data_IF_475319823162
#
_entry.id   IF_475319823162
#
_cell.length_a   1.000
_cell.length_b   1.000
_cell.length_c   1.000
_cell.angle_alpha   90.00
_cell.angle_beta   90.00
_cell.angle_gamma   90.00
#
_symmetry.space_group_name_H-M   'P 1'
#
loop_
_entity.id
_entity.type
_entity.pdbx_description
1 polymer ?
#
# COMPACT_ATOMS: atom_id res chain seq x y z
N UNK A 1 36.90 42.98 -12.96
CA UNK A 1 36.07 43.12 -11.21
C UNK A 1 36.50 41.76 -10.23
N UNK A 2 37.31 41.37 -10.31
CA UNK A 2 37.92 39.65 -9.95
C UNK A 2 37.17 39.60 -8.43
N UNK A 3 37.15 41.12 -7.40
CA UNK A 3 36.61 40.79 -6.02
C UNK A 3 34.76 40.20 -6.15
N UNK A 4 34.24 40.89 -7.07
CA UNK A 4 32.73 41.00 -6.87
C UNK A 4 31.98 39.32 -7.32
N UNK A 5 33.36 38.76 -8.46
CA UNK A 5 32.87 37.77 -8.51
C UNK A 5 33.19 36.68 -7.73
N UNK A 6 33.68 36.25 -7.28
CA UNK A 6 34.42 35.79 -5.86
C UNK A 6 33.35 35.44 -5.03
N UNK A 7 32.85 36.64 -4.47
CA UNK A 7 31.96 36.96 -3.64
C UNK A 7 30.65 36.54 -3.63
N UNK A 8 30.23 36.74 -5.07
CA UNK A 8 29.24 36.28 -5.63
C UNK A 8 28.89 34.30 -5.84
N UNK A 9 29.94 33.98 -6.03
CA UNK A 9 30.54 32.62 -5.76
C UNK A 9 30.49 31.91 -4.75
N UNK A 10 30.48 32.93 -3.42
CA UNK A 10 30.72 32.29 -2.60
C UNK A 10 29.45 32.35 -1.81
N UNK A 11 28.77 33.41 -2.19
CA UNK A 11 27.18 33.89 -1.62
C UNK A 11 26.52 32.70 -2.25
N UNK A 12 26.81 32.14 -3.56
CA UNK A 12 25.70 30.91 -4.09
C UNK A 12 26.22 29.77 -3.99
N UNK A 13 27.24 29.53 -2.88
CA UNK A 13 27.84 28.34 -2.20
C UNK A 13 26.94 28.15 -0.52
N UNK A 14 27.08 29.78 -0.08
CA UNK A 14 26.33 29.15 1.12
C UNK A 14 25.01 29.33 0.87
N UNK A 15 24.18 30.16 0.04
CA UNK A 15 22.37 29.94 -0.19
C UNK A 15 22.37 28.50 -0.54
N UNK A 16 22.99 27.59 -0.99
CA UNK A 16 23.08 26.20 -1.85
C UNK A 16 23.06 25.21 -0.57
N UNK A 17 24.32 25.10 0.30
CA UNK A 17 24.43 24.94 1.55
C UNK A 17 23.35 24.74 2.68
N UNK A 18 22.55 25.98 2.79
CA UNK A 18 21.09 26.79 3.52
C UNK A 18 20.21 25.69 2.97
N UNK A 19 20.20 25.80 1.98
CA UNK A 19 18.96 24.96 0.52
C UNK A 19 19.20 23.35 1.36
N UNK A 20 20.33 22.93 1.31
CA UNK A 20 20.79 21.51 1.42
C UNK A 20 20.06 21.12 3.38
N UNK A 21 20.87 21.81 3.69
CA UNK A 21 20.45 22.03 5.60
C UNK A 21 19.04 22.12 5.90
N UNK A 22 18.39 22.72 5.24
CA UNK A 22 17.30 22.93 5.37
C UNK A 22 16.29 22.11 5.13
N UNK A 23 16.22 20.80 3.76
CA UNK A 23 16.03 19.63 3.11
C UNK A 23 16.27 18.71 4.08
N UNK A 24 17.50 18.58 5.03
CA UNK A 24 18.23 17.43 5.90
C UNK A 24 17.20 17.46 7.28
N UNK A 25 16.70 19.30 7.68
CA UNK A 25 16.10 19.72 8.73
C UNK A 25 14.28 18.64 9.15
N UNK A 26 14.21 19.01 7.37
CA UNK A 26 12.77 18.42 6.66
C UNK A 26 13.24 17.11 7.25
N UNK A 27 13.84 16.35 6.37
CA UNK A 27 14.01 14.70 6.39
C UNK A 27 14.08 14.53 7.83
N UNK A 28 14.78 15.12 9.02
CA UNK A 28 14.93 14.76 10.05
C UNK A 28 13.46 14.48 11.03
N UNK A 29 13.20 15.89 10.73
CA UNK A 29 11.41 16.11 11.34
C UNK A 29 10.55 15.33 11.35
N UNK A 30 10.74 14.43 9.64
CA UNK A 30 9.57 14.15 9.14
C UNK A 30 10.11 12.55 8.77
N UNK A 31 11.38 12.10 9.91
CA UNK A 31 11.62 10.41 9.70
C UNK A 31 10.32 9.72 10.24
N UNK A 32 9.78 10.11 11.44
CA UNK A 32 8.64 9.03 11.74
C UNK A 32 7.04 9.44 11.27
N UNK A 33 7.10 10.07 10.08
CA UNK A 33 6.28 10.81 9.23
C UNK A 33 5.81 8.97 7.94
N UNK A 34 4.34 8.76 8.78
CA UNK A 34 4.53 7.31 7.72
C UNK A 34 3.99 8.12 6.15
N UNK A 35 4.38 7.28 5.20
CA UNK A 35 4.65 7.74 3.66
C UNK A 35 5.51 8.78 3.28
N UNK A 36 6.09 9.48 4.11
CA UNK A 36 6.84 9.98 3.93
C UNK A 36 8.37 9.53 2.89
N UNK A 37 8.58 10.31 2.07
CA UNK A 37 10.26 9.81 1.60
C UNK A 37 10.77 10.48 1.43
N UNK A 38 12.52 10.32 1.99
CA UNK A 38 13.55 10.95 1.86
C UNK A 38 13.99 12.18 0.67
N UNK A 39 13.76 13.71 1.07
CA UNK A 39 14.48 14.53 -0.02
C UNK A 39 15.56 14.38 -0.07
N UNK A 40 16.70 14.95 -1.31
CA UNK A 40 17.76 15.51 -1.44
C UNK A 40 18.02 16.23 -2.80
N UNK A 41 18.63 17.08 -2.14
CA UNK A 41 18.89 18.14 -3.03
C UNK A 41 20.22 17.79 -4.27
N UNK A 42 19.64 18.14 -5.48
CA UNK A 42 20.38 18.15 -6.31
C UNK A 42 21.06 19.68 -6.72
N UNK A 43 22.23 19.70 -6.81
CA UNK A 43 23.53 21.19 -7.56
C UNK A 43 23.80 20.96 -8.68
N UNK A 44 23.50 21.90 -9.32
CA UNK A 44 24.47 21.99 -10.70
C UNK A 44 25.33 22.81 -10.37
N UNK A 45 25.88 23.21 -11.38
CA UNK A 45 27.08 24.57 -11.62
C UNK A 45 26.03 25.32 -12.29
N UNK A 46 26.31 26.94 -12.77
CA UNK A 46 26.16 27.65 -12.81
C UNK A 46 26.72 28.03 -14.28
N UNK A 47 26.29 27.97 -15.85
CA UNK A 47 27.34 28.65 -16.64
C UNK A 47 27.82 29.19 -16.62
N UNK A 48 28.64 28.74 -17.24
CA UNK A 48 30.34 29.70 -17.26
C UNK A 48 29.89 31.11 -18.11
N UNK A 49 30.46 32.69 -17.94
CA UNK A 49 30.27 33.47 -18.48
C UNK A 49 32.02 33.87 -19.29
N UNK A 50 31.69 33.87 -20.49
CA UNK A 50 32.57 34.54 -21.26
C UNK A 50 32.97 35.91 -21.03
N UNK A 51 33.87 36.24 -20.89
CA UNK A 51 33.96 37.50 -20.66
C UNK A 51 34.91 38.35 -21.34
N UNK A 52 35.90 37.13 -22.87
CA UNK A 52 36.52 37.50 -23.42
C UNK A 52 36.49 36.44 -24.80
N UNK A 53 36.06 37.16 -26.41
CA UNK A 53 36.42 36.11 -27.01
C UNK A 53 37.76 37.06 -27.95
N UNK A 54 39.00 36.42 -27.47
CA UNK A 54 40.30 36.82 -28.17
C UNK A 54 40.28 35.88 -29.83
N UNK A 55 40.11 36.12 -30.67
CA UNK A 55 40.32 35.37 -31.99
C UNK A 55 41.95 34.99 -32.22
N UNK A 56 42.71 35.11 -31.62
CA UNK A 56 44.09 35.08 -31.69
C UNK A 56 44.52 34.15 -30.30
N UNK A 57 43.71 34.20 -29.31
CA UNK A 57 44.70 33.57 -28.14
C UNK A 57 44.04 32.45 -28.16
N UNK A 58 44.65 31.42 -27.27
CA UNK A 58 43.98 29.91 -27.47
C UNK A 58 43.18 29.60 -26.19
N UNK A 59 43.47 31.18 -25.33
CA UNK A 59 42.57 31.14 -23.72
C UNK A 59 41.41 31.99 -23.63
N UNK A 60 40.07 31.40 -23.89
CA UNK A 60 39.30 32.21 -23.43
C UNK A 60 39.06 32.76 -22.19
N UNK A 61 39.02 33.72 -21.45
CA UNK A 61 38.61 33.85 -20.34
C UNK A 61 37.08 33.80 -19.98
N UNK A 62 36.93 32.44 -19.38
CA UNK A 62 35.47 32.26 -18.67
C UNK A 62 35.70 32.34 -17.15
N UNK A 63 34.84 32.75 -16.99
CA UNK A 63 34.28 33.03 -14.73
C UNK A 63 33.18 32.39 -14.87
N UNK A 64 33.67 31.34 -13.96
CA UNK A 64 32.84 30.35 -13.20
C UNK A 64 31.31 31.17 -12.49
N UNK A 65 30.16 31.01 -12.02
CA UNK A 65 29.65 31.57 -11.84
C UNK A 65 28.83 30.65 -10.37
N UNK A 66 29.43 29.73 -9.29
CA UNK A 66 29.45 29.15 -8.42
C UNK A 66 28.25 27.79 -9.19
N UNK A 67 27.72 27.71 -7.75
CA UNK A 67 26.53 26.33 -7.87
C UNK A 67 25.03 27.24 -7.76
N UNK A 68 24.42 26.30 -8.68
CA UNK A 68 22.99 26.41 -8.16
C UNK A 68 21.97 25.24 -7.49
N UNK A 69 20.85 25.58 -6.79
CA UNK A 69 19.91 24.55 -6.15
C UNK A 69 19.26 24.39 -7.41
N UNK A 70 19.44 23.68 -8.05
CA UNK A 70 18.87 22.53 -8.88
C UNK A 70 17.56 22.01 -8.81
N UNK A 71 16.62 21.45 -8.30
CA UNK A 71 15.49 21.09 -7.21
C UNK A 71 16.16 19.83 -6.11
N UNK A 72 15.35 19.60 -5.84
CA UNK A 72 14.97 18.24 -4.35
C UNK A 72 14.09 17.52 -5.28
N UNK A 73 14.60 16.11 -5.09
CA UNK A 73 14.31 14.84 -5.50
C UNK A 73 13.98 14.05 -4.62
N UNK A 74 13.31 13.36 -4.46
CA UNK A 74 12.88 12.07 -4.22
C UNK A 74 13.72 10.63 -3.93
N UNK A 75 14.27 10.43 -3.38
CA UNK A 75 14.99 9.24 -2.97
C UNK A 75 14.71 8.10 -3.15
N UNK A 76 13.31 7.54 -4.03
CA UNK A 76 12.70 6.47 -3.87
C UNK A 76 13.06 5.51 -5.59
N UNK A 77 12.66 4.37 -5.07
CA UNK A 77 13.30 3.27 -6.17
C UNK A 77 11.81 2.84 -6.87
N UNK A 78 11.50 3.27 -8.48
CA UNK A 78 10.62 2.79 -8.71
C UNK A 78 10.19 0.87 -8.86
N UNK A 79 11.33 0.59 -8.94
CA UNK A 79 10.53 -1.22 -9.04
C UNK A 79 10.43 -1.90 -7.95
N UNK A 80 11.18 -1.13 -6.57
CA UNK A 80 11.12 -2.00 -4.78
C UNK A 80 9.62 -0.85 -4.91
N UNK A 81 9.45 0.12 -4.92
CA UNK A 81 7.57 0.04 -5.09
C UNK A 81 6.84 -1.11 -5.33
N UNK A 82 7.32 -1.42 -6.66
CA UNK A 82 5.80 -2.28 -7.48
C UNK A 82 6.29 -3.78 -6.93
N UNK A 83 7.62 -3.86 -6.24
CA UNK A 83 7.83 -5.34 -5.67
C UNK A 83 7.17 -5.74 -4.60
N UNK A 84 7.42 -4.20 -3.83
CA UNK A 84 6.70 -4.29 -2.09
C UNK A 84 5.29 -4.26 -2.24
N UNK A 85 4.80 -3.13 -2.94
CA UNK A 85 2.79 -3.44 -3.37
C UNK A 85 2.37 -4.87 -3.92
N UNK A 86 3.12 -5.56 -5.01
CA UNK A 86 3.08 -6.70 -5.01
C UNK A 86 2.62 -8.00 -4.21
N UNK A 87 4.18 -7.63 -3.18
CA UNK A 87 4.41 -8.84 -2.21
C UNK A 87 2.97 -8.24 -0.90
N UNK A 88 3.14 -6.94 -1.15
CA UNK A 88 1.67 -7.02 0.08
C UNK A 88 0.21 -6.66 0.08
N UNK A 89 0.03 -7.21 -1.13
CA UNK A 89 -1.33 -7.51 -1.97
C UNK A 89 -1.36 -9.33 -1.73
N UNK A 90 0.07 -10.07 -1.96
CA UNK A 90 0.10 -11.35 -2.08
C UNK A 90 -0.29 -11.75 -0.12
N UNK A 91 0.72 -11.13 0.92
CA UNK A 91 0.82 -11.22 1.61
C UNK A 91 -0.98 -10.95 2.95
N UNK A 92 -1.43 -9.90 2.11
CA UNK A 92 -3.13 -9.74 2.64
C UNK A 92 -4.32 -10.30 2.00
N UNK A 93 -3.54 -11.20 0.85
CA UNK A 93 -4.40 -12.08 0.75
C UNK A 93 -4.64 -13.66 1.46
N UNK A 94 -3.24 -13.72 1.59
CA UNK A 94 -3.22 -15.09 2.43
C UNK A 94 -3.46 -14.83 4.15
N UNK A 95 -3.70 -13.52 4.63
CA UNK A 95 -3.90 -13.45 5.88
C UNK A 95 -5.52 -13.08 6.12
N UNK A 96 -5.92 -12.45 4.72
CA UNK A 96 -7.87 -12.67 4.66
C UNK A 96 -8.05 -13.81 4.81
N UNK A 97 -7.47 -14.67 3.46
CA UNK A 97 -8.05 -16.45 3.29
C UNK A 97 -7.79 -17.07 4.76
N UNK A 98 -6.66 -17.01 5.24
CA UNK A 98 -6.29 -17.68 6.48
C UNK A 98 -7.83 -16.67 8.21
N UNK A 99 -7.90 -15.94 7.91
CA UNK A 99 -8.88 -15.60 8.47
C UNK A 99 -10.15 -15.84 8.20
N UNK A 100 -10.90 -16.13 6.99
CA UNK A 100 -11.77 -16.62 6.65
C UNK A 100 -12.14 -17.92 7.04
N UNK A 101 -10.91 -18.77 6.73
CA UNK A 101 -10.82 -20.35 6.77
C UNK A 101 -11.04 -20.58 8.15
N UNK A 102 -10.52 -19.42 9.16
CA UNK A 102 -10.68 -19.74 11.05
C UNK A 102 -12.01 -19.53 11.42
N UNK A 103 -12.47 -18.81 10.76
CA UNK A 103 -14.12 -18.09 10.88
C UNK A 103 -14.99 -19.24 10.31
N UNK A 104 -14.73 -19.66 9.09
CA UNK A 104 -15.53 -21.52 9.19
C UNK A 104 -15.04 -22.60 9.82
N UNK A 105 -13.97 -23.22 9.86
CA UNK A 105 -13.68 -23.77 11.28
C UNK A 105 -14.23 -23.42 12.65
N UNK A 106 -14.18 -22.38 13.02
CA UNK A 106 -15.22 -22.11 14.22
C UNK A 106 -16.27 -22.72 14.68
N UNK A 107 -17.27 -21.92 13.22
CA UNK A 107 -19.01 -22.56 12.65
C UNK A 107 -19.19 -24.15 13.02
N UNK A 108 -17.71 -24.89 12.28
CA UNK A 108 -17.97 -26.44 12.36
C UNK A 108 -17.43 -26.56 14.01
N UNK A 109 -17.23 -25.29 14.52
CA UNK A 109 -17.16 -25.95 16.33
C UNK A 109 -15.65 -27.36 16.42
N UNK A 110 -14.75 -27.62 15.23
CA UNK A 110 -13.66 -28.06 15.66
C UNK A 110 -12.68 -27.85 16.95
N UNK A 111 -12.99 -25.99 17.13
CA UNK A 111 -11.99 -25.85 18.25
C UNK A 111 -12.46 -25.57 19.79
N UNK A 112 -14.05 -25.52 19.51
CA UNK A 112 -14.54 -25.23 20.94
C UNK A 112 -15.63 -26.16 20.94
N UNK A 113 -16.36 -27.16 21.65
CA UNK A 113 -17.38 -28.21 21.86
C UNK A 113 -17.86 -29.05 20.83
N UNK A 114 -18.81 -29.69 20.96
CA UNK A 114 -18.99 -30.63 20.10
C UNK A 114 -18.70 -30.06 18.41
N UNK A 115 -17.96 -30.99 18.16
CA UNK A 115 -18.01 -30.57 16.69
C UNK A 115 -18.67 -31.29 15.67
N UNK A 116 -18.94 -30.60 14.80
CA UNK A 116 -19.68 -31.23 13.55
C UNK A 116 -19.56 -32.95 13.07
N UNK A 117 -18.38 -32.73 12.77
CA UNK A 117 -18.02 -34.16 12.78
C UNK A 117 -18.07 -34.92 13.96
N UNK A 118 -18.31 -34.80 15.10
CA UNK A 118 -18.93 -35.78 16.21
C UNK A 118 -19.90 -36.32 15.90
N UNK A 119 -21.15 -35.23 15.85
CA UNK A 119 -22.23 -35.35 15.54
C UNK A 119 -22.72 -36.31 14.17
N UNK A 120 -21.96 -35.97 13.62
CA UNK A 120 -22.08 -37.39 12.23
C UNK A 120 -21.74 -38.83 12.80
N UNK A 121 -20.45 -38.84 13.25
CA UNK A 121 -20.19 -40.05 13.93
C UNK A 121 -20.90 -40.43 14.79
N UNK A 122 -21.76 -39.99 15.90
CA UNK A 122 -22.59 -40.62 17.03
C UNK A 122 -23.86 -40.50 15.95
N UNK A 123 -24.56 -40.20 14.91
CA UNK A 123 -25.70 -40.77 13.99
C UNK A 123 -25.25 -41.55 13.23
N UNK A 124 -23.84 -42.22 12.46
CA UNK A 124 -23.61 -43.15 11.62
C UNK A 124 -23.23 -44.25 12.86
N UNK A 125 -22.86 -43.59 14.38
CA UNK A 125 -22.76 -44.91 15.18
C UNK A 125 -24.23 -45.59 15.19
N UNK A 126 -25.24 -44.59 15.99
CA UNK A 126 -27.15 -44.76 15.93
C UNK A 126 -27.47 -46.20 15.00
N UNK A 127 -27.31 -45.53 13.70
CA UNK A 127 -27.55 -46.32 12.88
C UNK A 127 -27.18 -47.52 12.86
N UNK A 128 -25.62 -48.61 13.26
CA UNK A 128 -25.24 -49.32 13.55
C UNK A 128 -25.59 -49.86 14.29
N UNK A 129 -25.97 -49.08 15.29
CA UNK A 129 -26.80 -49.93 16.36
C UNK A 129 -27.94 -50.40 16.43
N UNK A 130 -28.88 -49.75 15.63
CA UNK A 130 -29.91 -50.39 15.09
C UNK A 130 -30.05 -51.35 14.04
N UNK A 131 -29.11 -51.68 13.19
CA UNK A 131 -28.79 -51.85 12.41
C UNK A 131 -28.44 -53.67 12.73
N UNK A 132 -27.94 -53.84 14.69
CA UNK A 132 -27.73 -54.99 15.12
C UNK A 132 -28.68 -55.57 15.83
N UNK A 133 -29.59 -54.40 16.24
CA UNK A 133 -30.99 -55.22 16.67
C UNK A 133 -32.02 -53.96 16.53
N UNK A 134 -32.81 -54.07 15.15
CA UNK A 134 -33.68 -53.37 14.82
C UNK A 134 -34.75 -53.20 15.23
N UNK A 135 -35.29 -54.36 16.34
CA UNK A 135 -36.29 -54.75 16.75
C UNK A 135 -37.12 -53.61 18.46
N UNK A 136 -35.68 -53.37 18.96
CA UNK A 136 -35.46 -52.67 20.11
C UNK A 136 -36.14 -51.59 20.34
N UNK A 137 -36.80 -50.99 20.97
CA UNK A 137 -37.41 -49.54 20.51
C UNK A 137 -35.95 -48.75 21.27
N UNK A 138 -35.28 -49.14 22.14
CA UNK A 138 -34.42 -48.44 22.69
C UNK A 138 -33.16 -47.28 21.36
N UNK A 139 -33.02 -48.57 20.68
CA UNK A 139 -32.01 -48.48 19.28
C UNK A 139 -32.85 -47.36 18.36
N UNK A 140 -33.95 -47.77 18.19
CA UNK A 140 -35.10 -46.81 17.52
C UNK A 140 -35.14 -45.21 18.11
N UNK A 141 -35.11 -45.17 19.43
CA UNK A 141 -34.83 -44.01 20.08
C UNK A 141 -33.95 -43.73 20.09
N UNK A 142 -32.81 -44.20 20.28
CA UNK A 142 -31.68 -43.55 20.09
C UNK A 142 -31.39 -42.87 18.65
N UNK A 143 -31.64 -43.36 17.67
CA UNK A 143 -31.53 -43.37 16.01
C UNK A 143 -32.24 -41.96 15.80
N UNK A 144 -33.35 -41.66 16.64
CA UNK A 144 -34.26 -40.38 16.25
C UNK A 144 -33.32 -39.28 17.04
N UNK A 145 -33.11 -39.71 17.83
CA UNK A 145 -32.68 -38.56 19.16
C UNK A 145 -31.39 -37.93 18.27
N UNK A 146 -30.40 -38.86 17.60
CA UNK A 146 -28.74 -38.54 17.15
C UNK A 146 -29.07 -37.69 15.70
N UNK A 147 -30.32 -38.87 15.41
CA UNK A 147 -30.69 -37.46 13.62
C UNK A 147 -31.09 -36.38 14.07
N UNK A 148 -32.09 -35.61 15.01
CA UNK A 148 -32.80 -34.34 15.56
C UNK A 148 -31.81 -33.72 16.22
N UNK A 149 -30.30 -34.19 16.68
CA UNK A 149 -28.95 -33.49 16.91
C UNK A 149 -28.31 -33.13 16.18
N UNK A 150 -27.91 -33.88 14.98
CA UNK A 150 -27.98 -33.61 13.79
C UNK A 150 -28.45 -32.97 12.74
N UNK A 151 -29.47 -32.62 13.19
CA UNK A 151 -30.57 -32.00 11.88
C UNK A 151 -30.02 -30.47 12.85
N UNK A 152 -30.44 -30.18 13.93
CA UNK A 152 -30.16 -28.96 14.77
C UNK A 152 -28.60 -28.43 14.64
N UNK A 153 -27.61 -29.62 14.77
CA UNK A 153 -26.35 -28.40 14.45
C UNK A 153 -26.28 -28.58 13.15
N UNK A 154 -26.97 -29.47 11.91
CA UNK A 154 -26.39 -28.97 10.46
C UNK A 154 -27.06 -27.40 10.23
N UNK A 155 -28.41 -27.18 11.02
CA UNK A 155 -28.73 -25.98 10.87
C UNK A 155 -28.19 -24.71 11.38
N UNK A 156 -27.52 -24.55 12.72
CA UNK A 156 -27.10 -24.17 13.22
C UNK A 156 -25.36 -23.59 12.55
N UNK A 157 -24.73 -24.56 11.76
CA UNK A 157 -23.45 -24.57 10.95
C UNK A 157 -23.94 -23.42 9.91
N UNK A 158 -25.46 -24.28 9.32
CA UNK A 158 -25.76 -23.15 7.84
C UNK A 158 -26.06 -22.21 8.24
N UNK A 159 -27.05 -21.49 9.17
CA UNK A 159 -27.46 -20.37 9.84
C UNK A 159 -26.08 -19.59 9.85
N UNK A 160 -25.34 -19.76 10.72
CA UNK A 160 -23.75 -19.40 11.11
C UNK A 160 -23.55 -18.86 9.59
N UNK A 161 -22.89 -19.91 8.72
CA UNK A 161 -21.98 -19.87 7.68
C UNK A 161 -22.92 -18.82 6.61
N UNK A 162 -24.37 -19.14 6.66
CA UNK A 162 -24.90 -17.63 5.68
C UNK A 162 -24.49 -16.04 6.73
N UNK A 163 -24.80 -15.92 7.77
CA UNK A 163 -24.93 -14.71 8.04
C UNK A 163 -23.31 -14.37 8.00
N UNK A 164 -22.56 -15.04 7.87
CA UNK A 164 -20.81 -14.76 7.89
C UNK A 164 -21.08 -14.41 6.29
N UNK A 165 -21.24 -15.28 5.58
CA UNK A 165 -21.27 -15.18 4.19
C UNK A 165 -21.86 -13.35 3.81
N UNK A 166 -23.14 -13.44 4.68
CA UNK A 166 -23.97 -11.81 4.31
C UNK A 166 -22.75 -10.40 5.37
N UNK A 167 -21.94 -10.83 6.16
CA UNK A 167 -20.79 -9.81 6.46
C UNK A 167 -20.18 -9.55 5.66
N UNK A 168 -19.16 -11.04 4.94
CA UNK A 168 -18.42 -10.65 4.30
C UNK A 168 -18.84 -10.01 2.92
N UNK A 169 -20.36 -9.98 2.69
CA UNK A 169 -20.78 -9.05 1.23
C UNK A 169 -20.71 -7.55 1.64
N UNK A 170 -21.05 -7.07 3.39
CA UNK A 170 -20.85 -5.84 3.38
C UNK A 170 -19.46 -5.44 3.40
N UNK A 171 -18.53 -6.21 3.83
CA UNK A 171 -17.34 -5.20 3.95
C UNK A 171 -16.49 -5.45 2.48
N UNK A 172 -16.89 -6.14 1.41
CA UNK A 172 -17.01 -5.88 0.15
C UNK A 172 -17.61 -5.02 -0.28
N UNK A 173 -18.16 -4.29 0.06
CA UNK A 173 -19.43 -3.32 -0.34
C UNK A 173 -18.11 -2.06 -0.04
N UNK A 174 -18.27 -2.28 1.15
CA UNK A 174 -17.48 -1.10 1.65
C UNK A 174 -16.06 -0.73 1.34
N UNK A 175 -15.04 -1.97 0.70
CA UNK A 175 -13.81 -2.11 0.60
C UNK A 175 -14.08 -1.53 -1.09
N UNK A 176 -15.07 -1.59 -1.94
CA UNK A 176 -15.41 -1.21 -2.87
C UNK A 176 -15.90 0.47 -3.27
N UNK A 177 -16.42 1.03 -2.03
CA UNK A 177 -16.39 2.19 -1.66
C UNK A 177 -15.19 3.24 -1.84
N UNK A 178 -14.67 2.56 -0.58
CA UNK A 178 -12.93 2.80 -0.26
C UNK A 178 -12.06 2.93 -1.96
N UNK A 179 -12.38 1.77 -2.33
CA UNK A 179 -11.29 1.96 -3.82
C UNK A 179 -11.53 2.84 -4.74
N UNK A 180 -12.85 2.97 -4.81
CA UNK A 180 -13.62 4.35 -5.42
C UNK A 180 -12.75 5.66 -4.78
N UNK A 181 -13.04 5.95 -3.94
CA UNK A 181 -13.05 7.14 -2.81
C UNK A 181 -11.60 7.57 -3.38
N UNK A 182 -10.29 6.27 -2.78
CA UNK A 182 -8.92 6.42 -3.33
C UNK A 182 -8.42 6.74 -4.46
N UNK A 183 -9.77 5.88 -6.09
CA UNK A 183 -9.41 6.79 -6.63
C UNK A 183 -9.70 7.97 -7.45
N UNK A 184 -10.64 8.79 -6.73
CA UNK A 184 -11.20 10.09 -7.07
C UNK A 184 -9.80 11.19 -6.30
N UNK A 185 -9.41 10.21 -5.24
CA UNK A 185 -8.37 11.06 -4.33
C UNK A 185 -6.86 10.91 -5.67
N UNK A 186 -6.42 9.98 -6.36
CA UNK A 186 -5.39 9.90 -6.78
C UNK A 186 -5.42 10.98 -8.23
N UNK A 187 -6.89 10.72 -8.78
CA UNK A 187 -7.09 12.03 -9.80
C UNK A 187 -6.97 13.43 -9.51
N UNK A 188 -7.39 13.27 -8.13
CA UNK A 188 -7.34 15.04 -7.50
C UNK A 188 -5.71 15.57 -7.39
N UNK A 189 -4.68 14.23 -7.08
CA UNK A 189 -3.50 14.41 -6.87
C UNK A 189 -2.45 14.29 -7.84
N UNK A 190 -3.36 13.71 -9.15
CA UNK A 190 -2.67 13.93 -10.61
C UNK A 190 -2.69 15.18 -10.73
N UNK A 191 -3.67 15.77 -10.39
CA UNK A 191 -4.26 17.31 -11.49
C UNK A 191 -3.03 18.04 -10.61
N UNK A 192 -3.04 18.33 -9.28
CA UNK A 192 -2.66 18.87 -8.26
C UNK A 192 -0.79 18.78 -8.15
N UNK A 193 -0.26 17.98 -9.03
CA UNK A 193 0.89 17.57 -9.01
C UNK A 193 1.45 17.90 -10.69
N UNK A 194 0.55 17.81 -11.75
CA UNK A 194 0.50 18.71 -13.24
C UNK A 194 0.59 19.82 -13.31
N UNK A 195 0.04 20.28 -12.55
CA UNK A 195 -0.05 21.78 -12.05
C UNK A 195 1.05 22.19 -11.73
N UNK A 196 1.59 21.81 -10.28
CA UNK A 196 2.77 22.36 -9.81
C UNK A 196 4.46 22.41 -10.46
N UNK A 197 4.04 21.25 -11.40
CA UNK A 197 5.17 20.64 -12.02
C UNK A 197 5.39 20.98 -13.54
N UNK A 198 4.36 21.63 -13.83
CA UNK A 198 4.06 22.06 -15.36
C UNK A 198 5.24 23.19 -15.63
N UNK A 199 5.52 24.10 -14.74
CA UNK A 199 6.95 24.80 -14.44
C UNK A 199 8.17 24.13 -15.19
N UNK A 200 8.15 22.63 -14.83
CA UNK A 200 9.65 21.96 -14.51
C UNK A 200 10.60 22.37 -13.39
N UNK A 201 10.67 23.38 -12.65
CA UNK A 201 11.24 23.75 -11.51
C UNK A 201 11.27 23.29 -10.38
N UNK A 202 9.90 23.20 -10.27
CA UNK A 202 9.43 22.68 -8.63
C UNK A 202 8.84 20.85 -8.88
N UNK A 203 9.32 20.32 -7.72
CA UNK A 203 8.53 18.87 -7.98
C UNK A 203 7.58 18.33 -6.21
N UNK A 204 6.42 18.20 -6.66
CA UNK A 204 5.49 18.81 -5.79
C UNK A 204 5.74 16.86 -4.88
N UNK A 205 6.79 17.11 -4.00
CA UNK A 205 7.24 15.50 -3.53
C UNK A 205 6.19 15.25 -2.45
N UNK A 206 5.51 16.71 -1.23
CA UNK A 206 4.66 15.83 -0.43
C UNK A 206 3.37 15.26 -1.15
N UNK A 207 3.05 15.75 -2.55
CA UNK A 207 1.56 15.27 -3.04
C UNK A 207 2.24 14.30 -3.62
N UNK A 208 3.15 13.79 -4.21
CA UNK A 208 4.07 12.71 -4.54
C UNK A 208 3.57 11.89 -3.49
N UNK A 209 4.65 11.18 -1.92
CA UNK A 209 3.95 11.08 -0.92
C UNK A 209 2.74 10.42 -0.46
N UNK A 210 1.77 11.51 -0.69
CA UNK A 210 0.49 11.38 -0.42
C UNK A 210 -0.53 10.73 -1.44
N UNK A 211 0.12 10.26 -2.55
CA UNK A 211 -0.65 9.88 -3.70
C UNK A 211 0.55 8.05 -3.36
N UNK A 212 1.48 8.19 -3.00
CA UNK A 212 2.04 6.94 -2.76
C UNK A 212 1.52 6.20 -1.86
N UNK A 213 1.18 6.72 -0.93
CA UNK A 213 0.62 6.29 0.78
C UNK A 213 -0.88 5.59 0.08
N UNK A 214 -1.52 6.47 -0.54
CA UNK A 214 -3.00 5.55 -1.26
C UNK A 214 -2.72 4.23 -2.33
N UNK A 215 -1.21 4.52 -3.12
CA UNK A 215 -1.70 3.45 -3.83
C UNK A 215 -1.05 2.20 -2.98
N UNK A 216 0.33 2.38 -1.77
CA UNK A 216 -0.14 1.55 -0.59
C UNK A 216 -1.47 0.40 -0.52
N UNK A 217 -1.85 1.66 -0.06
CA UNK A 217 -3.14 0.71 0.47
C UNK A 217 -3.85 0.60 -0.20
N UNK A 218 -4.12 0.41 -1.67
CA UNK A 218 -4.69 0.05 -2.68
C UNK A 218 -4.05 -1.04 -2.77
N UNK A 219 -2.93 -1.36 -2.80
CA UNK A 219 -2.32 -2.52 -3.25
C UNK A 219 -2.40 -4.08 -2.11
N UNK A 220 -2.64 -3.49 -0.93
CA UNK A 220 -3.80 -4.32 0.36
C UNK A 220 -4.87 -4.59 0.14
N UNK A 221 -5.71 -3.88 -0.71
CA UNK A 221 -6.88 -4.44 -0.93
C UNK A 221 -7.34 -4.68 -2.19
N UNK A 222 -6.29 -4.87 -3.27
CA UNK A 222 -6.55 -5.42 -4.86
C UNK A 222 -5.39 -5.77 -5.57
N UNK A 223 -5.08 -6.30 -6.42
CA UNK A 223 -3.70 -6.57 -7.56
C UNK A 223 -4.08 -5.82 -8.28
N UNK A 224 -3.12 -4.73 -8.27
CA UNK A 224 -3.00 -3.11 -9.19
C UNK A 224 -1.64 -3.13 -10.37
N UNK A 225 -1.95 -2.72 -11.06
CA UNK A 225 -0.80 -2.37 -12.00
C UNK A 225 -0.37 -0.83 -12.17
N UNK A 226 0.59 0.09 -12.11
CA UNK A 226 0.31 1.17 -12.05
C UNK A 226 1.23 1.31 -13.01
N UNK A 227 1.51 2.93 -13.75
CA UNK A 227 2.36 3.21 -14.90
C UNK A 227 2.57 4.73 -14.30
N UNK A 228 3.42 5.59 -14.16
CA UNK A 228 3.64 6.83 -13.92
C UNK A 228 4.09 7.57 -15.73
N UNK A 229 3.25 8.54 -15.86
CA UNK A 229 3.66 9.18 -17.00
C UNK A 229 5.17 10.14 -16.75
N UNK A 230 4.92 10.54 -18.03
CA UNK A 230 6.20 12.08 -18.21
C UNK A 230 5.71 13.40 -17.63
N UNK A 231 4.60 13.46 -17.54
CA UNK A 231 3.79 14.72 -16.69
C UNK A 231 4.26 14.56 -15.15
N UNK A 232 3.90 13.05 -14.49
CA UNK A 232 4.22 12.64 -12.71
C UNK A 232 2.76 12.58 -12.98
N UNK A 233 1.49 12.16 -13.69
CA UNK A 233 0.38 11.27 -13.42
C UNK A 233 0.62 9.70 -13.22
N UNK A 234 -0.61 9.46 -12.53
CA UNK A 234 -0.63 7.62 -12.37
C UNK A 234 -1.63 7.35 -12.78
N UNK A 235 -1.25 6.11 -13.73
CA UNK A 235 -2.60 5.72 -14.40
C UNK A 235 -2.67 3.87 -13.67
#
# INVERSE_FOLDING_TARGET
MPLMGSLYIGASGLQTSQNALNTTAHNLSNVDTTGYTRQQVQQSDRRYVTLSIDPKSVNNKQTGLGVIYSRVKQVRDTFLDKTYRKESGRSMFYEVSTEVLEQVESQLGEMQGEAFQTTIEDFWTAIQELAKDPASSVTQGLLVQRASEFIERAGAVYSGLSSYQDNLNIQIKKQVDTINDYGKKILTLNDSIRAIEAGGIEHANDLRDARNQILDELAEMTSMSFAEDIYGSVS
#
